data_IF_992272113782
#
_entry.id   IF_992272113782
#
_cell.length_a   1.000
_cell.length_b   1.000
_cell.length_c   1.000
_cell.angle_alpha   90.00
_cell.angle_beta   90.00
_cell.angle_gamma   90.00
#
_symmetry.space_group_name_H-M   'P 1'
#
loop_
_entity.id
_entity.type
_entity.pdbx_description
1 polymer ?
#
# COMPACT_ATOMS: atom_id res chain seq x y z
N UNK A 1 -1.41 18.02 -19.70
CA UNK A 1 -1.02 17.60 -18.08
C UNK A 1 0.02 18.46 -17.74
N UNK A 2 0.16 19.71 -16.72
CA UNK A 2 1.03 20.48 -16.32
C UNK A 2 1.95 19.74 -15.07
N UNK A 3 3.17 19.55 -15.42
CA UNK A 3 4.30 19.13 -14.42
C UNK A 3 3.75 18.32 -13.29
N UNK A 4 2.97 18.02 -13.04
CA UNK A 4 1.79 17.21 -11.77
C UNK A 4 2.80 15.91 -11.92
N UNK A 5 4.11 15.43 -10.89
CA UNK A 5 4.76 14.42 -10.59
C UNK A 5 3.70 13.17 -10.59
N UNK A 6 3.95 11.98 -11.01
CA UNK A 6 2.74 10.53 -11.31
C UNK A 6 3.25 10.50 -10.01
N UNK A 7 2.36 9.56 -9.76
CA UNK A 7 2.08 9.10 -7.77
C UNK A 7 3.27 8.08 -7.74
N UNK A 8 3.30 7.26 -8.66
CA UNK A 8 4.73 6.19 -8.67
C UNK A 8 5.91 6.70 -8.21
N UNK A 9 6.21 8.35 -8.43
CA UNK A 9 7.58 8.94 -7.56
C UNK A 9 7.28 8.74 -6.33
N UNK A 10 6.13 8.82 -5.66
CA UNK A 10 5.87 8.51 -4.08
C UNK A 10 6.62 10.15 -3.35
N UNK A 11 5.74 10.79 -3.72
CA UNK A 11 6.53 12.35 -3.27
C UNK A 11 5.11 13.75 -3.50
N UNK A 12 5.42 13.89 -2.21
CA UNK A 12 4.44 14.39 -1.64
C UNK A 12 3.50 15.75 -2.84
N UNK A 13 4.45 16.24 -3.60
CA UNK A 13 4.03 16.87 -4.61
C UNK A 13 3.18 16.44 -5.58
N UNK A 14 2.96 14.50 -5.42
CA UNK A 14 2.49 14.40 -6.73
C UNK A 14 0.59 13.80 -6.04
N UNK A 15 0.25 14.11 -4.80
CA UNK A 15 -0.66 14.15 -3.99
C UNK A 15 -1.19 15.74 -4.02
N UNK A 16 -0.40 16.95 -4.82
CA UNK A 16 -1.03 17.57 -4.99
C UNK A 16 -2.04 18.61 -5.80
N UNK A 17 -3.22 17.59 -5.94
CA UNK A 17 -4.33 17.76 -7.21
C UNK A 17 -5.93 18.24 -6.68
N UNK A 18 -6.35 18.96 -8.15
CA UNK A 18 -7.52 19.33 -7.23
C UNK A 18 -8.42 18.18 -7.07
N UNK A 19 -9.89 18.12 -6.44
CA UNK A 19 -11.10 17.43 -6.25
C UNK A 19 -11.24 16.90 -7.89
N UNK A 20 -11.98 16.48 -8.28
CA UNK A 20 -12.64 15.89 -9.49
C UNK A 20 -13.89 16.20 -9.41
N UNK A 21 -14.85 15.81 -8.14
CA UNK A 21 -16.05 16.44 -7.65
C UNK A 21 -16.13 16.47 -6.24
N UNK A 22 -17.07 17.21 -5.53
CA UNK A 22 -16.88 17.44 -4.30
C UNK A 22 -17.44 16.33 -3.26
N UNK A 23 -16.95 15.83 -2.29
CA UNK A 23 -16.90 14.88 -1.52
C UNK A 23 -17.98 14.40 -0.99
N UNK A 24 -18.42 12.87 -1.16
CA UNK A 24 -19.62 12.30 -1.01
C UNK A 24 -20.65 12.16 -2.37
N UNK A 25 -20.35 13.28 -3.79
CA UNK A 25 -21.25 13.14 -4.67
C UNK A 25 -20.99 12.17 -5.67
N UNK A 26 -20.15 11.46 -6.05
CA UNK A 26 -19.55 10.19 -6.61
C UNK A 26 -18.59 9.36 -6.20
N UNK A 27 -18.08 7.92 -6.58
CA UNK A 27 -16.80 7.55 -6.85
C UNK A 27 -15.90 7.07 -7.48
N UNK A 28 -14.94 7.30 -7.51
CA UNK A 28 -13.59 7.37 -8.35
C UNK A 28 -12.56 6.51 -7.42
N UNK A 29 -11.63 5.72 -8.24
CA UNK A 29 -10.50 5.12 -7.94
C UNK A 29 -9.35 5.98 -7.92
N UNK A 30 -8.62 5.91 -6.68
CA UNK A 30 -7.33 7.01 -7.24
C UNK A 30 -6.25 6.93 -6.09
N UNK A 31 -6.04 8.31 -5.58
CA UNK A 31 -4.82 8.46 -4.52
C UNK A 31 -5.32 9.01 -3.47
N UNK A 32 -6.87 8.61 -2.89
CA UNK A 32 -7.82 8.62 -1.38
C UNK A 32 -6.90 7.83 -0.82
N UNK A 33 -6.21 6.75 -0.96
CA UNK A 33 -5.95 5.30 0.59
C UNK A 33 -4.45 6.44 0.30
N UNK A 34 -3.76 7.07 -0.63
CA UNK A 34 -2.15 8.07 -0.40
C UNK A 34 -2.92 9.25 0.81
N UNK A 35 -4.06 9.84 0.83
CA UNK A 35 -4.44 11.05 1.96
C UNK A 35 -4.75 10.24 2.72
N UNK A 36 -5.69 8.91 2.90
CA UNK A 36 -5.66 8.18 4.15
C UNK A 36 -4.54 8.08 4.68
N UNK A 37 -3.12 7.15 4.03
CA UNK A 37 -1.93 7.21 4.94
C UNK A 37 -1.27 8.66 5.73
N UNK A 38 -1.38 9.62 5.10
CA UNK A 38 -1.28 11.12 5.48
C UNK A 38 -1.87 11.14 6.46
N UNK A 39 -2.61 11.08 6.70
CA UNK A 39 -3.94 11.38 7.98
C UNK A 39 -3.25 10.31 9.13
N UNK A 40 -3.24 9.46 8.57
CA UNK A 40 -2.71 8.32 9.92
C UNK A 40 -0.99 8.76 10.40
N UNK A 41 -0.24 9.20 9.52
CA UNK A 41 0.96 9.97 9.99
C UNK A 41 0.64 11.29 10.88
N UNK A 42 -0.43 11.98 9.81
CA UNK A 42 -0.50 13.25 11.10
C UNK A 42 -1.43 13.07 12.44
N UNK A 43 -2.05 12.01 12.74
CA UNK A 43 -2.51 11.50 13.96
C UNK A 43 -1.74 10.99 14.84
N UNK A 44 -0.78 10.35 14.32
CA UNK A 44 0.85 9.38 14.98
C UNK A 44 1.70 9.98 15.33
N UNK A 45 2.11 11.04 14.62
CA UNK A 45 3.27 11.49 14.85
C UNK A 45 4.71 10.71 14.02
N UNK A 46 4.19 9.42 13.38
CA UNK A 46 5.10 8.14 12.99
C UNK A 46 5.18 7.91 11.40
N UNK A 47 6.01 8.14 10.59
CA UNK A 47 5.91 7.42 9.38
C UNK A 47 5.06 6.42 8.94
N UNK A 48 4.09 5.75 8.12
CA UNK A 48 3.03 5.22 7.97
C UNK A 48 3.82 3.48 7.71
N UNK A 49 5.09 3.42 7.08
CA UNK A 49 5.22 2.19 7.60
C UNK A 49 5.98 2.00 8.77
N UNK A 50 6.14 2.36 9.76
CA UNK A 50 6.39 2.37 11.05
C UNK A 50 5.08 2.12 11.79
N UNK A 51 3.98 2.47 11.40
CA UNK A 51 2.55 2.45 12.26
C UNK A 51 1.61 1.03 11.21
N UNK A 52 1.95 0.62 9.92
CA UNK A 52 1.84 -0.67 9.44
C UNK A 52 2.80 -2.19 10.39
N UNK A 53 4.49 -1.48 10.20
CA UNK A 53 5.03 -2.47 11.00
C UNK A 53 4.86 -2.90 12.23
N UNK A 54 4.62 -1.73 13.32
CA UNK A 54 4.10 -2.05 14.73
C UNK A 54 2.56 -2.49 15.26
N UNK A 55 1.33 -2.24 14.04
CA UNK A 55 0.18 -2.23 14.10
C UNK A 55 -0.52 -3.52 13.62
N UNK A 56 0.58 -4.19 12.16
CA UNK A 56 -0.20 -4.98 11.19
C UNK A 56 1.19 -5.99 11.24
N UNK A 57 2.28 -5.54 10.55
CA UNK A 57 3.18 -6.68 10.38
C UNK A 57 3.79 -7.75 11.41
N UNK A 58 4.30 -6.77 12.70
CA UNK A 58 4.73 -7.63 14.31
C UNK A 58 3.56 -8.49 14.28
N UNK A 59 2.30 -8.16 15.16
CA UNK A 59 1.33 -8.85 15.37
C UNK A 59 0.57 -10.28 14.15
N UNK A 60 1.44 -9.78 12.79
CA UNK A 60 0.93 -11.08 11.92
C UNK A 60 2.62 -12.07 11.43
N UNK A 61 3.28 -11.50 12.40
CA UNK A 61 4.86 -12.37 11.97
C UNK A 61 5.22 -11.82 10.56
N UNK A 62 4.43 -10.79 9.75
CA UNK A 62 5.23 -10.42 8.48
C UNK A 62 6.56 -9.70 9.04
N UNK A 63 7.72 -10.16 8.00
CA UNK A 63 8.94 -9.53 8.08
C UNK A 63 9.63 -8.84 7.42
N UNK A 64 9.21 -9.23 5.70
CA UNK A 64 9.65 -8.86 4.00
C UNK A 64 8.93 -7.88 3.51
N UNK A 65 8.02 -7.32 4.25
CA UNK A 65 6.99 -6.60 3.81
C UNK A 65 7.17 -5.24 3.90
N UNK A 66 7.87 -4.40 3.10
CA UNK A 66 8.17 -2.49 3.29
C UNK A 66 7.75 -2.02 2.34
N UNK A 67 8.15 -0.57 2.53
CA UNK A 67 8.34 0.16 1.49
C UNK A 67 9.43 0.99 1.39
N UNK A 68 10.39 0.52 1.76
CA UNK A 68 12.10 0.34 1.55
C UNK A 68 12.80 -0.36 0.92
N UNK A 69 13.21 -0.16 -0.24
CA UNK A 69 13.74 -1.52 -0.92
C UNK A 69 15.45 -1.46 -0.56
N UNK A 70 15.82 -2.72 -0.18
CA UNK A 70 17.28 -2.92 -0.02
C UNK A 70 17.79 -3.65 -0.57
N UNK A 71 19.20 -3.61 -0.63
CA UNK A 71 20.20 -4.20 -1.90
C UNK A 71 20.03 -5.97 -2.08
N UNK A 72 19.36 -6.18 -0.76
CA UNK A 72 19.27 -8.19 0.06
C UNK A 72 18.31 -8.44 -0.78
N UNK A 73 17.06 -7.18 -0.67
CA UNK A 73 15.66 -7.87 -1.33
C UNK A 73 15.87 -7.37 -2.94
N UNK A 74 16.94 -6.52 -3.56
CA UNK A 74 16.79 -6.33 -4.83
C UNK A 74 17.24 -7.40 -5.46
N UNK A 75 18.11 -8.17 -5.13
CA UNK A 75 18.61 -9.49 -5.79
C UNK A 75 17.82 -10.65 -5.68
N UNK A 76 16.43 -10.19 -5.18
CA UNK A 76 15.58 -11.41 -5.07
C UNK A 76 13.99 -10.75 -5.88
N UNK A 77 13.99 -9.47 -6.21
CA UNK A 77 12.92 -8.82 -7.17
C UNK A 77 12.57 -9.74 -8.02
N UNK A 78 11.12 -10.49 -8.20
CA UNK A 78 10.76 -10.34 -9.51
C UNK A 78 10.78 -9.06 -10.69
N UNK A 79 11.19 -9.95 -12.15
CA UNK A 79 10.98 -8.67 -13.03
C UNK A 79 10.00 -8.30 -13.59
N UNK A 80 9.12 -7.29 -13.46
CA UNK A 80 8.47 -6.68 -14.44
C UNK A 80 7.81 -6.88 -15.45
N UNK A 81 6.84 -7.18 -16.15
CA UNK A 81 6.82 -7.25 -17.44
C UNK A 81 5.93 -6.54 -18.39
N UNK A 82 5.88 -5.59 -19.26
CA UNK A 82 4.94 -4.96 -19.94
C UNK A 82 4.00 -6.17 -21.01
N UNK A 83 2.93 -5.69 -21.44
CA UNK A 83 2.61 -6.70 -22.23
C UNK A 83 2.15 -5.40 -23.94
N UNK A 84 2.78 -6.01 -24.54
CA UNK A 84 2.54 -5.14 -25.67
C UNK A 84 1.70 -5.56 -26.70
N UNK A 85 1.41 -4.85 -28.02
CA UNK A 85 -0.02 -4.11 -28.57
C UNK A 85 0.00 -5.97 -29.61
N UNK A 86 0.95 -6.62 -29.59
CA UNK A 86 0.94 -8.18 -30.47
C UNK A 86 0.73 -9.21 -28.89
N UNK A 87 0.51 -9.16 -28.25
CA UNK A 87 0.22 -9.79 -26.88
C UNK A 87 1.41 -10.25 -26.06
N UNK A 88 2.69 -10.06 -26.73
CA UNK A 88 4.00 -10.92 -26.37
C UNK A 88 4.43 -9.63 -24.58
N UNK A 89 5.15 -10.56 -23.77
CA UNK A 89 5.69 -9.73 -22.56
C UNK A 89 6.90 -9.46 -22.85
N UNK A 90 7.28 -8.35 -22.29
CA UNK A 90 8.37 -7.79 -22.48
C UNK A 90 9.05 -7.36 -21.01
N UNK A 91 10.31 -7.37 -20.66
CA UNK A 91 10.69 -7.47 -19.45
C UNK A 91 10.78 -5.52 -19.73
N UNK A 92 10.32 -5.15 -17.85
CA UNK A 92 10.03 -3.62 -18.00
C UNK A 92 11.22 -3.01 -16.80
N UNK A 93 11.88 -2.18 -17.48
CA UNK A 93 12.75 -2.06 -16.29
C UNK A 93 11.76 -0.90 -15.10
N UNK A 94 11.25 -1.04 -14.79
CA UNK A 94 10.18 -0.47 -14.07
C UNK A 94 11.28 -0.92 -12.17
N UNK A 95 11.17 0.43 -11.57
CA UNK A 95 11.26 0.10 -9.91
C UNK A 95 10.45 1.44 -9.30
N UNK A 96 10.13 1.46 -8.20
CA UNK A 96 9.45 2.41 -7.13
C UNK A 96 10.83 2.76 -6.74
N UNK A 97 10.35 3.88 -6.13
CA UNK A 97 12.03 4.78 -5.06
C UNK A 97 11.75 3.93 -3.92
N UNK A 98 13.59 3.83 -3.68
CA UNK A 98 13.98 2.45 -3.09
C UNK A 98 13.59 3.26 -1.74
N UNK A 99 13.84 4.43 -1.64
CA UNK A 99 13.71 4.90 -0.22
C UNK A 99 12.63 6.75 -0.50
N UNK A 100 11.40 6.28 -0.94
CA UNK A 100 10.47 6.83 -1.41
C UNK A 100 10.07 8.54 0.37
N UNK A 101 9.88 9.52 -0.47
CA UNK A 101 9.93 10.55 0.02
C UNK A 101 8.64 10.73 0.81
N UNK A 102 7.74 9.91 0.91
CA UNK A 102 6.34 9.43 1.21
C UNK A 102 5.88 8.30 1.34
N UNK A 103 5.52 7.45 2.71
CA UNK A 103 4.98 5.98 2.64
C UNK A 103 3.53 5.91 1.85
N UNK A 104 3.40 5.59 0.28
CA UNK A 104 2.26 5.77 -0.37
C UNK A 104 1.14 4.93 0.56
N UNK A 105 -0.22 5.39 0.78
CA UNK A 105 -1.37 4.40 1.24
C UNK A 105 -1.64 3.41 -0.01
N UNK A 106 -1.77 4.18 -0.78
CA UNK A 106 -2.25 3.24 -1.95
C UNK A 106 -1.59 2.22 -2.84
N UNK A 107 -0.32 2.56 -2.67
CA UNK A 107 0.88 1.39 -3.30
C UNK A 107 2.08 1.66 -2.67
N UNK A 108 3.17 0.76 -2.77
CA UNK A 108 4.82 0.87 -2.66
C UNK A 108 5.05 0.11 -1.74
N UNK A 109 4.51 -1.20 -1.16
CA UNK A 109 5.27 -1.86 -0.84
C UNK A 109 5.46 -3.12 -1.37
N UNK A 110 6.86 -3.09 -0.92
CA UNK A 110 7.28 -4.33 -1.75
C UNK A 110 7.02 -5.86 -0.26
N UNK A 111 7.12 -7.01 -0.93
CA UNK A 111 6.39 -8.19 -0.06
C UNK A 111 6.45 -9.28 -0.45
N UNK A 112 6.65 -10.54 0.01
CA UNK A 112 6.51 -11.74 -0.74
C UNK A 112 5.17 -12.33 -0.40
N UNK A 113 4.79 -13.66 -1.31
CA UNK A 113 3.57 -14.73 -0.92
C UNK A 113 3.43 -14.43 0.45
N UNK A 114 4.33 -15.19 1.19
CA UNK A 114 3.98 -15.70 2.74
C UNK A 114 3.35 -14.46 3.59
N UNK A 115 4.16 -13.29 3.31
CA UNK A 115 3.62 -12.40 3.97
C UNK A 115 2.35 -11.60 3.51
N UNK A 116 2.16 -11.60 2.70
CA UNK A 116 0.88 -11.30 1.70
C UNK A 116 -0.91 -12.54 2.12
N UNK A 117 0.36 -13.51 2.39
CA UNK A 117 -0.75 -14.86 2.83
C UNK A 117 -1.15 -14.23 4.21
N UNK A 118 -0.45 -14.35 5.20
CA UNK A 118 -0.58 -13.34 6.47
C UNK A 118 -1.31 -12.93 6.68
N UNK A 119 -1.68 -11.63 6.84
CA UNK A 119 -2.61 -10.68 5.90
C UNK A 119 -4.03 -11.25 5.20
N UNK A 120 -4.06 -11.74 4.51
CA UNK A 120 -5.16 -12.19 4.12
C UNK A 120 -5.91 -13.11 5.15
N UNK A 121 -4.85 -13.96 5.77
CA UNK A 121 -5.81 -14.99 7.14
C UNK A 121 -5.89 -14.39 8.02
N UNK A 122 -5.36 -13.21 8.26
CA UNK A 122 -5.72 -12.18 9.85
C UNK A 122 -7.74 -11.79 9.04
N UNK A 123 -7.45 -11.57 8.05
CA UNK A 123 -9.13 -10.85 7.19
C UNK A 123 -10.23 -12.44 7.52
N UNK A 124 -9.94 -13.38 6.72
CA UNK A 124 -10.54 -14.50 7.12
C UNK A 124 -10.73 -15.56 8.38
N UNK A 125 -9.70 -15.19 9.54
CA UNK A 125 -9.95 -14.76 10.35
C UNK A 125 -10.07 -13.99 11.93
N UNK A 126 -11.28 -13.53 11.19
CA UNK A 126 -12.10 -12.43 11.90
C UNK A 126 -11.21 -11.13 12.53
N UNK A 127 -9.80 -10.86 12.00
CA UNK A 127 -9.10 -9.76 12.14
C UNK A 127 -7.98 -10.34 13.47
N UNK A 128 -7.89 -12.05 13.60
CA UNK A 128 -6.63 -12.28 14.61
C UNK A 128 -5.70 -13.00 13.20
N UNK A 129 -4.31 -12.75 13.92
CA UNK A 129 -3.35 -13.26 13.61
C UNK A 129 -2.75 -14.30 14.45
N UNK A 130 -1.53 -14.64 13.97
CA UNK A 130 -0.95 -15.88 14.58
C UNK A 130 -0.37 -15.24 15.90
N UNK A 131 0.57 -13.95 16.19
CA UNK A 131 1.13 -13.47 16.95
C UNK A 131 0.06 -12.56 18.16
N UNK A 132 -1.02 -12.15 17.34
CA UNK A 132 -1.30 -11.15 17.71
C UNK A 132 -2.71 -10.70 17.42
N UNK A 133 -4.14 -10.30 18.07
CA UNK A 133 -4.67 -9.65 17.27
C UNK A 133 -4.62 -8.19 16.47
N UNK A 134 -5.37 -8.29 15.31
CA UNK A 134 -4.77 -6.35 14.43
C UNK A 134 -6.32 -6.01 14.46
N UNK A 135 -7.26 -6.76 14.60
CA UNK A 135 -8.89 -6.08 13.95
C UNK A 135 -9.59 -6.96 14.84
N UNK A 136 -10.41 -6.04 15.58
CA UNK A 136 -11.51 -7.05 15.91
C UNK A 136 -12.50 -7.40 15.13
N UNK A 137 -13.23 -8.85 15.98
CA UNK A 137 -14.60 -9.22 15.08
C UNK A 137 -15.39 -8.16 14.17
N UNK A 138 -15.55 -7.21 15.54
CA UNK A 138 -16.98 -6.72 14.98
C UNK A 138 -16.13 -5.07 14.07
N UNK A 139 -15.05 -5.20 13.47
CA UNK A 139 -14.48 -3.92 12.78
C UNK A 139 -14.27 -5.09 11.33
N UNK A 140 -14.29 -6.23 11.72
CA UNK A 140 -14.19 -6.84 10.13
C UNK A 140 -15.58 -7.46 9.69
N UNK A 141 -16.17 -7.44 10.31
CA UNK A 141 -17.57 -7.31 9.90
C UNK A 141 -18.19 -6.38 8.90
N UNK A 142 -17.52 -5.30 9.85
CA UNK A 142 -18.38 -3.85 9.56
C UNK A 142 -17.72 -3.38 7.97
N UNK A 143 -16.31 -3.50 7.90
CA UNK A 143 -15.40 -3.60 6.90
C UNK A 143 -15.50 -4.18 5.83
N UNK A 144 -16.40 -5.45 5.61
CA UNK A 144 -16.69 -6.35 4.90
C UNK A 144 -18.23 -6.23 4.05
N UNK A 145 -19.20 -4.94 4.36
CA UNK A 145 -19.99 -4.74 3.78
C UNK A 145 -19.99 -3.49 2.68
N UNK A 146 -20.71 -4.07 1.77
CA UNK A 146 -21.07 -2.69 0.91
C UNK A 146 -20.92 -1.01 1.15
N UNK A 147 -20.21 -0.46 1.06
CA UNK A 147 -20.32 1.29 1.11
C UNK A 147 -20.62 1.97 0.05
N UNK A 148 -20.93 1.29 -1.02
CA UNK A 148 -21.32 2.09 -2.03
C UNK A 148 -22.29 2.25 -2.64
#
# INVERSE_FOLDING_TARGET
>A
EKGQPSVITASKASLMTPLLFDPGERWEYGTNMDWCGQIVEAITGRRLGEVFKTRIFEPLGIRDTTFELTDAMRRKLASIHARNADGSLTPMDFELPANPEIHMGGHGLYGTIGDYMRFIRMWLNDGAGEHGRVLKAETVRMAEKNHL
#
